data_IF_546508119407
#
_entry.id   IF_546508119407
#
_cell.length_a   1.000
_cell.length_b   1.000
_cell.length_c   1.000
_cell.angle_alpha   90.00
_cell.angle_beta   90.00
_cell.angle_gamma   90.00
#
_symmetry.space_group_name_H-M   'P 1'
#
loop_
_entity.id
_entity.type
_entity.pdbx_description
1 polymer ?
#
# COMPACT_ATOMS: atom_id res chain seq x y z
N UNK A 1 20.62 -38.20 0.07
CA UNK A 1 22.31 -37.34 0.49
C UNK A 1 21.61 -35.97 0.31
N UNK A 2 21.39 -34.99 1.70
CA UNK A 2 20.97 -33.97 1.57
C UNK A 2 22.20 -32.90 1.46
N UNK A 3 22.31 -31.80 0.81
CA UNK A 3 23.43 -30.67 1.01
C UNK A 3 22.62 -29.85 1.02
N UNK A 4 22.68 -29.22 2.18
CA UNK A 4 22.74 -27.49 2.63
C UNK A 4 23.86 -26.52 1.63
N UNK A 5 23.82 -25.95 1.23
CA UNK A 5 24.52 -25.02 1.03
C UNK A 5 24.15 -23.25 1.87
N UNK A 6 25.01 -23.18 2.91
CA UNK A 6 24.53 -21.72 3.70
C UNK A 6 25.57 -21.10 2.93
N UNK A 7 25.07 -19.69 2.61
CA UNK A 7 26.01 -18.77 2.29
C UNK A 7 25.95 -17.52 3.31
N UNK A 8 27.45 -17.39 4.39
CA UNK A 8 27.85 -16.19 5.18
C UNK A 8 27.70 -15.04 4.55
N UNK A 9 27.12 -14.61 5.75
CA UNK A 9 27.28 -12.43 5.61
C UNK A 9 29.23 -12.52 5.94
N UNK A 10 29.03 -11.99 4.78
CA UNK A 10 30.75 -10.73 4.83
C UNK A 10 31.13 -10.37 3.57
N UNK A 11 31.37 -9.51 3.27
CA UNK A 11 31.54 -8.71 2.19
C UNK A 11 30.32 -8.01 1.39
N UNK A 12 29.89 -6.78 1.54
CA UNK A 12 29.47 -5.52 0.75
C UNK A 12 30.15 -4.01 1.40
N UNK A 13 31.22 -4.27 0.49
CA UNK A 13 31.88 -2.72 1.09
C UNK A 13 30.66 -1.49 0.75
N UNK A 14 30.67 -0.04 1.77
CA UNK A 14 29.40 0.46 1.04
C UNK A 14 31.15 1.73 0.38
N UNK A 15 30.62 2.03 -0.72
CA UNK A 15 31.71 3.23 -1.40
C UNK A 15 30.50 4.17 -1.48
N UNK A 16 31.14 5.29 -0.37
CA UNK A 16 30.15 6.71 -0.87
C UNK A 16 30.67 7.43 -1.84
N UNK A 17 29.66 7.81 -2.32
CA UNK A 17 29.40 8.63 -3.78
C UNK A 17 28.98 9.94 -3.55
N UNK A 18 29.96 10.80 -2.97
CA UNK A 18 30.07 12.14 -2.96
C UNK A 18 29.27 12.84 -3.90
N UNK A 19 28.10 14.16 -2.82
CA UNK A 19 27.34 14.83 -4.16
C UNK A 19 27.80 16.43 -4.04
N UNK A 20 28.03 17.09 -4.98
CA UNK A 20 28.91 18.27 -4.78
C UNK A 20 27.95 19.73 -4.33
N UNK A 21 28.18 20.32 -3.36
CA UNK A 21 28.27 21.40 -2.57
C UNK A 21 27.28 22.77 -3.67
N UNK A 22 25.91 22.84 -3.63
CA UNK A 22 25.73 23.67 -4.30
C UNK A 22 24.22 23.16 -5.35
N UNK A 23 24.05 21.85 -5.10
CA UNK A 23 22.39 20.97 -5.64
C UNK A 23 21.78 21.16 -4.19
N UNK A 24 20.57 21.52 -4.17
CA UNK A 24 19.48 21.25 -3.13
C UNK A 24 19.25 19.85 -3.07
N UNK A 25 19.21 19.79 -1.63
CA UNK A 25 18.77 18.01 -1.59
C UNK A 25 17.15 17.71 -1.88
N UNK A 26 17.14 16.89 -2.89
CA UNK A 26 16.06 16.01 -3.72
C UNK A 26 15.55 15.08 -3.10
N UNK A 27 15.06 14.50 -2.41
CA UNK A 27 14.95 13.21 -2.36
C UNK A 27 12.98 12.55 -2.56
N UNK A 28 13.33 11.37 -3.26
CA UNK A 28 12.03 10.63 -3.96
C UNK A 28 11.59 9.79 -3.43
N UNK A 29 10.48 10.19 -3.37
CA UNK A 29 9.14 9.26 -2.13
C UNK A 29 8.99 7.75 -3.26
N UNK A 30 9.04 6.51 -3.29
CA UNK A 30 8.03 5.32 -3.69
C UNK A 30 6.96 5.68 -3.27
N UNK A 31 5.95 6.28 -4.42
CA UNK A 31 4.64 6.35 -4.51
C UNK A 31 3.56 7.37 -3.99
N UNK A 32 4.38 8.38 -3.52
CA UNK A 32 3.88 9.92 -2.99
C UNK A 32 4.98 11.02 -3.75
N UNK A 33 4.43 11.59 -4.89
CA UNK A 33 4.76 12.52 -5.16
C UNK A 33 5.00 14.05 -4.61
N UNK A 34 6.17 14.43 -3.82
CA UNK A 34 6.83 15.65 -3.99
C UNK A 34 6.01 16.25 -2.88
N UNK A 35 5.86 16.20 -1.79
CA UNK A 35 5.92 17.59 -0.37
C UNK A 35 6.93 17.81 0.41
N UNK A 36 7.10 19.08 0.22
CA UNK A 36 8.59 19.51 1.01
C UNK A 36 7.57 20.16 2.80
N UNK A 37 8.81 19.57 3.17
CA UNK A 37 8.62 19.92 5.16
C UNK A 37 8.76 18.43 5.78
N UNK A 38 9.91 18.40 6.78
CA UNK A 38 10.51 17.44 6.71
C UNK A 38 10.11 16.07 7.52
N UNK A 39 10.21 15.07 7.27
CA UNK A 39 9.72 13.67 7.17
C UNK A 39 10.75 12.74 6.98
N UNK A 40 11.47 12.59 7.60
CA UNK A 40 12.63 11.64 7.57
C UNK A 40 12.24 10.09 7.48
N UNK A 41 12.08 9.17 5.79
CA UNK A 41 11.80 8.08 6.12
C UNK A 41 12.51 7.25 6.42
N UNK A 42 12.94 6.54 7.60
CA UNK A 42 13.05 5.19 8.01
C UNK A 42 12.64 4.01 7.45
N UNK A 43 13.32 3.37 6.92
CA UNK A 43 13.05 1.80 7.31
C UNK A 43 14.07 1.39 8.43
N UNK A 44 13.57 1.75 9.81
CA UNK A 44 14.05 1.13 10.86
C UNK A 44 13.71 -0.55 11.21
N UNK A 45 14.94 -1.45 11.91
CA UNK A 45 14.53 -2.20 11.82
C UNK A 45 14.58 -2.19 12.83
N UNK A 46 12.56 -2.42 13.29
CA UNK A 46 12.59 -2.91 15.12
C UNK A 46 12.66 -3.88 15.41
N UNK A 47 13.08 -4.40 16.77
CA UNK A 47 13.45 -5.68 16.81
C UNK A 47 11.38 -5.97 17.57
N UNK A 48 10.69 -6.04 16.67
CA UNK A 48 9.35 -6.99 17.31
C UNK A 48 9.05 -8.26 17.12
N UNK A 49 10.21 -9.19 17.86
CA UNK A 49 9.49 -10.55 17.77
C UNK A 49 8.03 -10.76 17.40
N UNK A 50 7.99 -11.83 16.24
CA UNK A 50 6.79 -12.14 15.60
C UNK A 50 6.76 -13.94 16.01
N UNK A 51 5.72 -14.02 16.64
CA UNK A 51 5.91 -15.45 17.09
C UNK A 51 6.32 -16.83 15.71
N UNK A 52 5.82 -16.32 15.07
CA UNK A 52 5.97 -17.50 13.74
C UNK A 52 7.28 -17.01 12.79
N UNK A 53 8.14 -17.21 12.50
CA UNK A 53 9.26 -16.76 11.90
C UNK A 53 8.86 -16.79 10.39
N UNK A 54 8.18 -15.94 9.65
CA UNK A 54 8.04 -15.42 8.10
C UNK A 54 8.75 -14.49 7.56
N UNK A 55 8.93 -14.81 6.65
CA UNK A 55 9.64 -13.91 5.76
C UNK A 55 9.58 -12.46 6.39
N UNK A 56 10.20 -11.18 5.50
CA UNK A 56 9.84 -10.15 5.97
C UNK A 56 9.25 -9.25 5.15
N UNK A 57 8.17 -8.46 5.38
CA UNK A 57 7.45 -7.63 4.57
C UNK A 57 7.85 -6.32 3.86
N UNK A 58 8.00 -5.99 3.00
CA UNK A 58 8.46 -4.57 2.40
C UNK A 58 7.10 -3.72 1.57
N UNK A 59 5.54 -4.35 1.70
CA UNK A 59 4.70 -3.43 0.47
C UNK A 59 3.40 -3.94 1.40
N UNK A 60 3.43 -3.73 2.69
CA UNK A 60 2.06 -2.59 3.58
C UNK A 60 2.73 -1.31 3.00
N UNK A 61 1.99 -0.45 2.54
CA UNK A 61 1.53 0.68 2.76
C UNK A 61 1.49 1.18 4.03
N UNK A 62 2.66 1.24 4.61
CA UNK A 62 2.67 2.04 6.52
C UNK A 62 3.28 3.43 5.80
N UNK A 63 2.89 4.63 6.06
CA UNK A 63 3.11 5.45 6.18
C UNK A 63 3.92 5.69 7.48
N UNK A 64 5.60 5.37 7.69
CA UNK A 64 6.07 6.08 8.75
C UNK A 64 6.35 7.23 8.84
N UNK A 65 6.12 8.03 9.70
CA UNK A 65 6.74 9.71 9.58
C UNK A 65 7.73 9.30 10.75
N UNK A 66 9.23 9.70 10.45
CA UNK A 66 10.41 9.44 11.15
C UNK A 66 11.62 11.22 11.54
N UNK A 67 11.65 11.33 12.42
CA UNK A 67 11.94 12.93 12.82
C UNK A 67 13.07 12.14 12.69
N UNK A 68 14.60 12.77 12.56
CA UNK A 68 15.79 12.27 12.71
C UNK A 68 16.01 13.24 14.20
N UNK A 69 16.25 13.03 15.54
CA UNK A 69 16.85 13.95 16.50
C UNK A 69 16.23 12.66 17.62
N UNK A 70 17.28 12.26 17.98
CA UNK A 70 16.91 11.89 19.12
C UNK A 70 16.39 10.32 19.68
N UNK A 71 16.66 8.87 19.47
CA UNK A 71 16.32 7.87 20.04
C UNK A 71 15.30 7.67 21.40
N UNK A 72 14.62 9.13 21.16
CA UNK A 72 14.11 9.21 22.47
C UNK A 72 12.97 9.97 22.35
N UNK A 73 11.61 8.97 22.10
CA UNK A 73 10.00 10.03 22.06
C UNK A 73 9.46 10.91 21.33
N UNK A 74 9.29 9.65 19.93
CA UNK A 74 7.83 10.18 19.20
C UNK A 74 7.29 8.73 18.82
N UNK A 75 5.76 8.70 19.01
CA UNK A 75 5.10 7.31 19.35
C UNK A 75 5.23 7.17 17.32
N UNK A 76 5.30 6.10 16.89
CA UNK A 76 5.21 5.83 15.64
C UNK A 76 3.74 6.37 14.82
N UNK A 77 3.33 7.05 14.38
CA UNK A 77 2.33 7.41 13.37
C UNK A 77 2.50 6.60 12.35
N UNK A 78 1.01 6.21 11.92
CA UNK A 78 0.53 4.95 11.02
C UNK A 78 -0.41 5.35 10.25
N UNK A 79 -0.25 5.77 9.18
CA UNK A 79 -1.89 6.09 8.33
C UNK A 79 -2.03 4.68 7.04
N UNK A 80 -2.96 3.61 7.49
CA UNK A 80 -3.23 2.48 7.10
C UNK A 80 -4.68 2.77 6.06
N UNK A 81 -4.90 2.73 4.96
CA UNK A 81 -5.50 2.68 3.48
C UNK A 81 -6.15 0.93 3.21
N UNK A 82 -7.49 1.15 3.67
CA UNK A 82 -8.14 -0.10 3.42
C UNK A 82 -9.43 0.27 2.30
N UNK A 83 -8.97 -0.55 1.41
CA UNK A 83 -10.18 -0.87 0.11
C UNK A 83 -11.31 -2.04 0.17
N UNK A 84 -12.06 -1.85 -0.66
CA UNK A 84 -13.05 -2.87 -1.16
C UNK A 84 -12.50 -4.11 -1.28
N UNK A 85 -12.88 -5.28 -1.15
CA UNK A 85 -12.07 -6.77 -1.21
C UNK A 85 -12.09 -7.00 -2.80
N UNK A 86 -13.26 -6.58 -3.36
CA UNK A 86 -13.44 -7.41 -4.77
C UNK A 86 -12.41 -6.56 -5.76
N UNK A 87 -12.32 -4.94 -5.33
CA UNK A 87 -11.63 -3.81 -6.04
C UNK A 87 -10.27 -4.33 -6.25
N UNK A 88 -10.14 -5.10 -4.91
CA UNK A 88 -8.54 -5.11 -4.42
C UNK A 88 -8.03 -6.06 -5.31
N UNK A 89 -8.75 -7.06 -5.23
CA UNK A 89 -8.93 -8.46 -6.02
C UNK A 89 -8.34 -8.20 -7.80
N UNK A 90 -9.30 -7.50 -8.12
CA UNK A 90 -9.39 -7.34 -9.49
C UNK A 90 -7.47 -6.33 -9.88
N UNK A 91 -7.50 -5.02 -8.94
CA UNK A 91 -6.48 -4.71 -9.12
C UNK A 91 -5.14 -5.14 -8.61
N UNK A 92 -5.21 -6.55 -8.15
CA UNK A 92 -4.28 -7.05 -7.83
C UNK A 92 -3.90 -8.34 -8.77
N UNK A 93 -5.24 -8.51 -9.55
CA UNK A 93 -5.13 -9.40 -10.73
C UNK A 93 -3.63 -8.75 -11.73
N UNK A 94 -4.52 -7.36 -11.28
CA UNK A 94 -3.61 -7.02 -12.92
C UNK A 94 -1.96 -6.67 -12.34
N UNK A 95 -2.06 -6.01 -11.30
CA UNK A 95 -0.41 -5.82 -11.15
C UNK A 95 0.21 -7.30 -10.58
N UNK A 96 -0.17 -7.99 -10.18
CA UNK A 96 0.86 -9.28 -10.24
C UNK A 96 0.84 -9.33 -11.95
N UNK A 97 0.06 -9.65 -12.82
CA UNK A 97 0.30 -9.95 -14.27
C UNK A 97 1.49 -9.11 -15.02
N UNK A 98 1.27 -7.55 -14.60
CA UNK A 98 2.06 -6.07 -15.04
C UNK A 98 3.90 -6.71 -14.31
N UNK A 99 3.71 -6.92 -12.91
CA UNK A 99 5.23 -6.82 -12.16
C UNK A 99 5.70 -8.40 -12.13
N UNK A 100 6.58 -7.95 -12.70
CA UNK A 100 7.78 -9.55 -12.93
C UNK A 100 8.51 -9.94 -11.80
N UNK A 101 8.31 -9.26 -10.86
CA UNK A 101 8.94 -10.07 -9.36
C UNK A 101 8.02 -10.79 -9.06
N UNK A 102 6.70 -11.22 -8.96
CA UNK A 102 5.64 -11.82 -8.62
C UNK A 102 5.39 -12.80 -9.27
N UNK A 103 4.96 -14.01 -9.24
CA UNK A 103 4.45 -15.02 -9.62
C UNK A 103 3.65 -14.86 -10.82
N UNK A 104 3.39 -15.73 -11.62
CA UNK A 104 2.43 -15.76 -12.79
C UNK A 104 0.58 -15.86 -12.20
N UNK A 105 -0.02 -14.53 -12.40
CA UNK A 105 -1.44 -14.82 -11.67
C UNK A 105 -2.53 -15.82 -12.27
N UNK A 106 -1.55 -16.29 -13.27
CA UNK A 106 -2.44 -17.49 -14.69
C UNK A 106 -3.71 -16.80 -14.50
N UNK A 107 -4.70 -17.32 -15.27
CA UNK A 107 -6.09 -17.31 -15.91
C UNK A 107 -7.13 -16.31 -14.31
N UNK A 108 -7.75 -15.43 -14.66
CA UNK A 108 -8.64 -14.71 -13.75
C UNK A 108 -9.49 -16.15 -13.07
N UNK A 109 -9.92 -17.24 -12.91
CA UNK A 109 -10.96 -17.89 -12.48
C UNK A 109 -9.61 -18.50 -11.55
N UNK A 110 -8.27 -19.01 -12.33
CA UNK A 110 -7.65 -19.95 -11.29
C UNK A 110 -7.10 -18.58 -9.96
N UNK A 111 -6.78 -17.34 -10.26
CA UNK A 111 -6.45 -16.27 -9.67
C UNK A 111 -7.76 -16.20 -8.17
N UNK A 112 -8.70 -16.22 -8.63
CA UNK A 112 -9.75 -15.83 -8.14
C UNK A 112 -9.65 -16.81 -6.63
N UNK A 113 -10.08 -17.96 -7.31
CA UNK A 113 -9.56 -19.13 -6.24
C UNK A 113 -8.47 -18.48 -5.25
N UNK A 114 -7.47 -18.91 -5.84
CA UNK A 114 -6.11 -18.78 -5.29
C UNK A 114 -5.89 -17.40 -3.75
N UNK A 115 -6.72 -15.92 -4.63
CA UNK A 115 -7.17 -14.98 -3.74
C UNK A 115 -7.74 -15.50 -2.46
N UNK A 116 -8.93 -16.08 -2.83
CA UNK A 116 -9.78 -16.16 -1.75
C UNK A 116 -9.38 -17.26 -0.48
N UNK A 117 -7.90 -18.14 -1.42
CA UNK A 117 -7.24 -18.74 -0.28
C UNK A 117 -6.37 -18.66 0.26
N UNK A 118 -6.40 -16.43 0.41
CA UNK A 118 -5.19 -16.09 1.05
C UNK A 118 -3.35 -16.84 0.19
N UNK A 119 -3.56 -17.32 -0.60
CA UNK A 119 -2.41 -17.79 -1.38
C UNK A 119 -1.66 -16.35 -2.40
N UNK A 120 -2.09 -15.66 -2.27
CA UNK A 120 -1.33 -14.40 -2.94
C UNK A 120 -0.02 -13.88 -2.08
N UNK A 121 0.50 -12.75 -2.28
CA UNK A 121 1.81 -12.35 -1.95
C UNK A 121 0.94 -11.78 -0.93
N UNK A 122 1.33 -11.51 0.30
CA UNK A 122 0.99 -10.49 1.74
C UNK A 122 -0.30 -11.46 2.33
N UNK A 123 -0.65 -12.86 1.90
CA UNK A 123 -1.26 -14.05 2.37
C UNK A 123 -2.94 -13.25 2.19
N UNK A 124 -3.89 -13.48 3.45
CA UNK A 124 -5.55 -13.32 3.73
C UNK A 124 -5.30 -11.36 3.13
N UNK A 125 -6.65 -11.23 2.73
CA UNK A 125 -7.13 -9.74 2.35
C UNK A 125 -8.05 -9.24 3.60
N UNK A 126 -8.61 -10.49 4.24
CA UNK A 126 -9.31 -10.32 5.34
C UNK A 126 -8.42 -10.38 7.01
N UNK A 127 -7.49 -11.53 6.71
CA UNK A 127 -6.61 -11.26 7.98
C UNK A 127 -5.95 -9.77 8.10
N UNK A 128 -5.54 -9.68 7.19
CA UNK A 128 -4.70 -8.23 6.60
C UNK A 128 -5.84 -6.94 7.23
N UNK A 129 -6.83 -6.69 6.72
CA UNK A 129 -7.29 -5.96 7.21
C UNK A 129 -8.31 -5.88 8.55
N UNK A 130 -8.29 -6.85 8.90
CA UNK A 130 -9.02 -6.68 10.38
C UNK A 130 -7.95 -6.69 11.57
N UNK A 131 -6.71 -7.63 11.02
CA UNK A 131 -5.34 -7.04 11.68
C UNK A 131 -5.31 -5.92 11.96
N UNK A 132 -5.35 -4.98 11.45
CA UNK A 132 -4.80 -3.50 11.57
C UNK A 132 -6.03 -2.45 11.99
N UNK A 133 -7.35 -3.19 11.46
CA UNK A 133 -8.67 -3.27 12.28
C UNK A 133 -8.59 -2.88 13.79
N UNK A 134 -8.21 -4.19 14.40
CA UNK A 134 -7.73 -4.86 16.37
C UNK A 134 -7.19 -3.75 16.31
N UNK A 135 -5.73 -3.78 16.04
CA UNK A 135 -4.90 -2.74 16.14
C UNK A 135 -4.85 -0.66 16.59
N UNK A 136 -6.07 -0.59 15.60
CA UNK A 136 -6.45 0.57 15.70
C UNK A 136 -6.46 1.91 16.87
N UNK A 137 -7.00 1.03 17.70
CA UNK A 137 -7.48 1.71 19.09
C UNK A 137 -6.38 1.84 19.72
N UNK A 138 -5.29 0.93 19.93
CA UNK A 138 -4.04 0.47 20.96
C UNK A 138 -2.69 0.91 19.96
N UNK A 139 -2.68 1.45 18.92
CA UNK A 139 -1.40 1.82 18.40
C UNK A 139 -1.94 3.69 17.43
N UNK A 140 -1.13 4.67 18.03
CA UNK A 140 -1.44 5.72 16.67
C UNK A 140 -1.99 5.21 15.17
N UNK A 141 -3.02 4.75 15.06
CA UNK A 141 -3.34 4.40 13.32
C UNK A 141 -3.97 5.54 13.15
N UNK A 142 -4.14 6.06 12.07
CA UNK A 142 -4.95 6.30 11.17
C UNK A 142 -5.78 5.44 9.88
N UNK A 143 -7.08 4.65 10.35
CA UNK A 143 -7.40 3.74 9.73
C UNK A 143 -8.46 5.01 8.54
N UNK A 144 -7.97 4.60 7.32
CA UNK A 144 -8.74 5.88 5.59
C UNK A 144 -9.50 4.55 4.99
N UNK A 145 -10.20 4.92 4.06
CA UNK A 145 -10.84 3.76 3.14
C UNK A 145 -10.86 4.56 1.62
N UNK A 146 -9.95 3.99 0.67
CA UNK A 146 -10.35 4.14 -0.66
C UNK A 146 -11.63 5.08 -0.90
N UNK A 147 -12.29 4.39 -0.86
CA UNK A 147 -13.24 5.04 -1.22
C UNK A 147 -14.05 6.11 -1.04
N UNK A 148 -13.67 6.92 0.38
CA UNK A 148 -13.86 7.71 0.62
C UNK A 148 -12.99 9.37 0.39
N UNK A 149 -11.97 8.76 -0.23
CA UNK A 149 -10.45 9.38 -0.27
C UNK A 149 -11.33 9.65 -2.42
N UNK A 150 -11.73 9.17 -2.74
CA UNK A 150 -12.44 9.23 -4.44
C UNK A 150 -13.69 10.22 -3.74
N UNK A 151 -14.34 9.63 -2.79
CA UNK A 151 -15.13 10.62 -2.88
C UNK A 151 -15.53 12.12 -2.33
N UNK A 152 -14.30 12.55 -1.09
CA UNK A 152 -14.27 13.61 -0.51
C UNK A 152 -12.79 13.72 -0.39
N UNK A 153 -11.80 13.78 -1.27
CA UNK A 153 -10.13 14.16 -1.10
C UNK A 153 -9.39 14.79 0.03
N UNK A 154 -10.24 15.99 -0.33
CA UNK A 154 -10.30 16.94 0.95
C UNK A 154 -10.27 16.97 2.10
N UNK A 155 -11.48 16.37 2.38
CA UNK A 155 -11.67 15.86 4.13
C UNK A 155 -10.58 14.81 4.45
N UNK A 156 -10.12 13.86 3.39
CA UNK A 156 -9.22 12.73 4.09
C UNK A 156 -8.06 13.52 3.76
N UNK A 157 -7.58 14.14 3.22
CA UNK A 157 -6.40 14.80 3.26
C UNK A 157 -6.21 15.60 4.83
N UNK A 158 -6.96 16.57 4.99
CA UNK A 158 -7.36 17.01 6.11
C UNK A 158 -7.28 16.29 7.11
N UNK A 159 -7.97 15.12 7.28
CA UNK A 159 -7.61 13.83 8.45
C UNK A 159 -6.31 13.76 8.39
N UNK A 160 -5.82 13.68 7.64
CA UNK A 160 -4.56 12.57 7.41
C UNK A 160 -3.52 14.06 8.40
N UNK A 161 -4.10 15.45 7.87
CA UNK A 161 -2.73 16.34 8.47
C UNK A 161 -3.21 16.94 10.04
N UNK A 162 -4.50 16.68 10.33
CA UNK A 162 -4.75 16.19 11.77
C UNK A 162 -4.37 15.44 12.70
N UNK A 163 -4.32 14.71 12.23
CA UNK A 163 -3.88 13.29 12.52
C UNK A 163 -1.93 13.18 13.43
N UNK A 164 -1.19 14.15 12.05
CA UNK A 164 -0.23 14.20 11.94
C UNK A 164 -0.01 15.51 12.44
N UNK A 165 -0.61 15.73 13.61
CA UNK A 165 -0.78 16.81 14.28
C UNK A 165 -0.10 18.35 13.47
N UNK A 166 -0.38 18.26 11.91
CA UNK A 166 -0.15 19.52 11.02
C UNK A 166 -1.60 20.09 10.45
N UNK A 167 -1.26 21.64 10.48
CA UNK A 167 -2.63 22.05 9.76
C UNK A 167 -2.51 22.56 8.10
N UNK A 168 -2.97 22.36 7.31
CA UNK A 168 -2.85 23.12 5.59
C UNK A 168 -3.66 23.96 6.05
N UNK A 169 -3.64 25.03 4.97
CA UNK A 169 -3.96 26.03 4.43
C UNK A 169 -4.89 25.84 3.21
N UNK A 170 -5.96 26.42 3.28
CA UNK A 170 -6.73 26.20 1.99
C UNK A 170 -5.85 25.52 0.64
N UNK A 171 -5.32 27.13 0.11
CA UNK A 171 -4.61 27.13 -1.05
C UNK A 171 -3.56 26.14 -1.22
N UNK A 172 -2.78 25.23 0.09
CA UNK A 172 -1.90 24.31 0.32
C UNK A 172 -3.01 23.00 -0.52
N UNK A 173 -3.78 22.92 0.43
CA UNK A 173 -4.55 22.16 0.49
C UNK A 173 -5.52 21.38 -1.11
N UNK A 174 -5.82 22.79 -1.71
CA UNK A 174 -6.03 22.83 -2.95
C UNK A 174 -5.09 22.08 -4.17
N UNK A 175 -4.18 22.95 -3.77
CA UNK A 175 -2.48 21.94 -4.69
C UNK A 175 -2.58 20.76 -4.71
N UNK A 176 -2.47 20.33 -3.14
CA UNK A 176 -2.42 18.89 -2.90
C UNK A 176 -2.91 17.98 -3.42
N UNK A 177 -4.71 18.34 -3.62
CA UNK A 177 -5.82 17.84 -4.39
C UNK A 177 -5.34 17.24 -5.69
N UNK A 178 -5.49 18.34 -6.17
CA UNK A 178 -4.67 18.50 -7.54
C UNK A 178 -3.75 17.37 -7.99
N UNK A 179 -2.53 17.68 -7.38
CA UNK A 179 -1.36 17.07 -7.47
C UNK A 179 -1.56 15.44 -6.99
N UNK A 180 -2.12 14.91 -6.31
CA UNK A 180 -2.67 13.35 -5.97
C UNK A 180 -4.01 13.23 -6.84
N UNK A 181 -4.42 13.53 -7.80
CA UNK A 181 -5.41 13.47 -8.47
C UNK A 181 -4.97 11.85 -9.42
N UNK A 182 -5.71 11.44 -9.89
CA UNK A 182 -5.64 9.83 -10.55
C UNK A 182 -4.67 11.13 -11.89
N UNK A 183 -5.53 11.51 -12.47
CA UNK A 183 -5.14 12.42 -14.06
C UNK A 183 -3.91 13.19 -14.01
N UNK A 184 -3.53 14.04 -13.30
CA UNK A 184 -2.45 14.25 -12.43
C UNK A 184 -0.98 13.00 -12.42
N UNK A 185 -1.40 12.26 -11.65
CA UNK A 185 -0.48 11.17 -11.13
C UNK A 185 -0.42 10.15 -12.12
N UNK A 186 -1.06 9.73 -12.93
CA UNK A 186 -1.42 8.77 -14.37
C UNK A 186 -0.15 9.47 -15.49
N UNK A 187 -0.49 10.54 -15.39
CA UNK A 187 0.86 11.13 -16.42
C UNK A 187 2.35 11.87 -15.92
N UNK A 188 2.59 11.42 -14.81
CA UNK A 188 3.92 12.09 -14.06
C UNK A 188 4.75 10.59 -13.85
N UNK A 189 5.52 10.93 -14.21
CA UNK A 189 6.70 9.36 -14.72
C UNK A 189 7.35 9.13 -13.33
N UNK A 190 7.11 10.12 -11.77
CA UNK A 190 7.51 9.43 -10.74
C UNK A 190 6.61 9.08 -9.72
N UNK A 191 5.07 8.87 -10.40
CA UNK A 191 3.96 8.12 -10.29
C UNK A 191 3.22 7.23 -10.63
N UNK A 192 3.43 6.82 -11.99
CA UNK A 192 2.84 6.06 -12.87
C UNK A 192 3.40 4.87 -13.27
N UNK A 193 5.33 5.21 -12.59
CA UNK A 193 5.79 3.57 -12.75
C UNK A 193 6.38 3.57 -14.07
N UNK A 194 6.29 4.13 -14.98
CA UNK A 194 6.74 3.77 -16.04
C UNK A 194 8.16 3.50 -16.70
N UNK A 195 8.97 4.30 -15.98
CA UNK A 195 10.15 3.94 -15.58
C UNK A 195 11.03 2.66 -14.74
N UNK A 196 10.03 1.96 -14.43
CA UNK A 196 10.40 0.81 -13.63
C UNK A 196 10.45 -0.45 -14.80
N UNK A 197 12.13 -0.91 -14.89
CA UNK A 197 12.11 -1.91 -16.03
C UNK A 197 11.07 -3.28 -15.75
N UNK A 198 10.95 -3.67 -14.20
CA UNK A 198 9.96 -4.94 -13.71
C UNK A 198 8.47 -4.86 -14.05
N UNK A 199 8.07 -3.51 -14.24
CA UNK A 199 6.60 -3.49 -14.70
C UNK A 199 6.69 -3.25 -15.87
N UNK A 200 5.50 -4.31 -16.71
CA UNK A 200 5.48 -4.31 -17.96
C UNK A 200 3.83 -3.97 -18.23
N UNK A 201 4.06 -2.08 -18.50
CA UNK A 201 3.40 -1.70 -18.48
C UNK A 201 2.70 -1.79 -20.41
N UNK A 202 3.02 -2.62 -21.14
CA UNK A 202 2.01 -3.36 -21.94
C UNK A 202 1.17 -4.11 -21.83
N UNK A 203 0.62 -5.07 -20.95
CA UNK A 203 -0.23 -5.66 -19.89
C UNK A 203 -1.03 -5.18 -19.56
N UNK A 204 -0.49 -4.24 -18.46
CA UNK A 204 -1.38 -3.43 -17.47
C UNK A 204 -0.89 -2.05 -17.26
N UNK A 205 -1.70 -0.70 -16.94
CA UNK A 205 -0.65 0.46 -16.27
C UNK A 205 -0.71 -0.11 -15.01
N UNK A 206 0.41 1.02 -14.66
CA UNK A 206 0.06 1.01 -13.13
C UNK A 206 -1.10 1.92 -12.76
N UNK A 207 -0.64 2.87 -12.93
CA UNK A 207 -1.92 3.88 -12.63
C UNK A 207 -3.29 3.79 -13.68
N UNK A 208 -3.89 2.05 -13.32
CA UNK A 208 -5.17 1.66 -14.56
C UNK A 208 -6.31 2.47 -14.29
N UNK A 209 -7.04 2.24 -13.14
CA UNK A 209 -8.69 3.13 -13.39
C UNK A 209 -8.76 3.24 -12.17
N UNK A 210 -9.41 4.69 -12.05
CA UNK A 210 -9.44 5.34 -10.71
C UNK A 210 -11.22 5.23 -10.46
N UNK A 211 -11.51 4.29 -10.33
CA UNK A 211 -12.95 3.33 -9.94
C UNK A 211 -13.52 2.94 -9.12
N UNK A 212 -14.62 2.97 -8.22
CA UNK A 212 -15.13 1.89 -7.09
C UNK A 212 -16.03 1.19 -8.08
N UNK A 213 -15.96 -0.56 -8.08
CA UNK A 213 -16.74 -1.23 -8.91
C UNK A 213 -16.09 -1.41 -9.94
N UNK A 214 -14.75 -1.62 -10.30
CA UNK A 214 -14.73 -2.34 -11.58
C UNK A 214 -14.78 -3.68 -11.25
N UNK A 215 -14.71 -4.31 -10.25
CA UNK A 215 -15.00 -5.90 -10.38
C UNK A 215 -16.10 -6.27 -10.60
N UNK A 216 -17.67 -5.03 -10.98
CA UNK A 216 -18.41 -5.93 -11.89
C UNK A 216 -18.19 -6.15 -12.97
N UNK A 217 -17.08 -5.61 -13.25
CA UNK A 217 -16.65 -5.99 -15.19
C UNK A 217 -15.95 -7.19 -15.42
N UNK A 218 -15.89 -7.62 -14.14
CA UNK A 218 -14.44 -8.85 -14.22
C UNK A 218 -14.80 -10.43 -13.15
N UNK A 219 -16.07 -10.23 -12.43
CA UNK A 219 -16.57 -11.47 -11.79
C UNK A 219 -18.01 -11.52 -12.81
N UNK A 220 -18.01 -13.09 -12.87
CA UNK A 220 -18.98 -13.68 -13.24
C UNK A 220 -20.11 -13.28 -11.52
N UNK A 221 -21.54 -13.39 -12.12
CA UNK A 221 -22.37 -13.66 -11.00
C UNK A 221 -22.76 -14.72 -9.93
N UNK A 222 -21.88 -16.00 -10.45
CA UNK A 222 -21.64 -17.37 -9.72
C UNK A 222 -20.46 -16.73 -8.60
N UNK A 223 -18.98 -16.15 -9.06
CA UNK A 223 -18.19 -15.68 -8.64
C UNK A 223 -18.55 -14.75 -7.47
N UNK A 224 -19.33 -13.52 -8.17
CA UNK A 224 -19.70 -12.62 -6.94
C UNK A 224 -20.62 -13.45 -5.61
N UNK A 225 -21.49 -14.24 -5.95
CA UNK A 225 -22.04 -15.16 -4.52
C UNK A 225 -21.09 -15.85 -3.84
N UNK A 226 -20.18 -16.42 -4.86
CA UNK A 226 -18.83 -17.30 -4.31
C UNK A 226 -18.21 -16.10 -3.19
N UNK A 227 -17.81 -15.33 -3.21
CA UNK A 227 -17.00 -14.33 -2.54
C UNK A 227 -17.91 -13.95 -2.02
N UNK A 228 -19.06 -13.47 -2.19
CA UNK A 228 -19.97 -12.38 -0.97
C UNK A 228 -20.16 -13.92 0.78
N UNK A 229 -20.30 -14.93 0.41
CA UNK A 229 -20.25 -16.11 0.78
C UNK A 229 -19.51 -16.33 1.68
N UNK A 230 -19.04 -15.83 1.09
CA UNK A 230 -16.42 -16.39 1.59
C UNK A 230 -16.33 -14.96 2.19
N UNK A 231 -16.99 -13.85 1.72
CA UNK A 231 -16.87 -12.37 2.53
C UNK A 231 -17.19 -12.45 3.68
N UNK A 232 -18.71 -12.67 3.97
CA UNK A 232 -19.41 -12.68 5.13
C UNK A 232 -18.60 -14.00 6.26
N UNK A 233 -18.06 -14.83 5.85
CA UNK A 233 -17.91 -15.97 7.00
C UNK A 233 -16.39 -15.46 7.25
N UNK A 234 -15.61 -14.65 6.41
CA UNK A 234 -14.10 -14.25 7.28
C UNK A 234 -14.53 -13.09 8.05
N UNK A 235 -15.44 -11.96 7.66
CA UNK A 235 -15.73 -10.44 8.52
C UNK A 235 -16.91 -10.81 9.29
N UNK A 236 -17.45 -11.68 9.68
CA UNK A 236 -18.36 -11.74 10.77
C UNK A 236 -17.81 -11.08 12.31
N UNK A 237 -17.07 -11.66 12.32
CA UNK A 237 -16.00 -11.05 13.97
C UNK A 237 -15.81 -9.68 13.80
N UNK A 238 -16.07 -8.83 13.15
CA UNK A 238 -15.28 -7.50 12.80
C UNK A 238 -16.55 -6.47 12.91
N UNK A 239 -15.93 -5.59 13.37
CA UNK A 239 -16.80 -3.97 13.46
C UNK A 239 -16.45 -3.01 12.32
N UNK A 240 -15.20 -3.66 11.43
CA UNK A 240 -15.25 -2.86 10.46
C UNK A 240 -15.91 -2.81 9.19
N UNK A 241 -16.43 -1.26 9.35
CA UNK A 241 -17.60 -0.77 8.81
C UNK A 241 -17.83 -1.05 6.87
N UNK A 242 -17.28 -2.19 6.58
CA UNK A 242 -17.09 -2.09 4.98
C UNK A 242 -18.33 -2.25 4.36
N UNK A 243 -18.39 -1.53 3.91
CA UNK A 243 -20.08 -1.15 3.52
C UNK A 243 -20.30 -2.72 1.75
N UNK A 244 -20.77 -3.81 2.70
CA UNK A 244 -20.77 -4.47 1.55
C UNK A 244 -21.82 -4.12 0.26
N UNK A 245 -21.63 -2.87 -0.41
CA UNK A 245 -22.80 -2.44 -1.31
C UNK A 245 -23.20 -3.20 -2.40
N UNK A 246 -24.49 -4.28 -2.29
CA UNK A 246 -25.18 -4.87 -2.86
C UNK A 246 -24.98 -4.93 -4.56
#
# INVERSE_FOLDING_TARGET
>A
MSKQLGCRASDLVVTEASIPEGSGPSAVLPGWGSCRFPLTLSTGCGDTETPHGGLRDPDSLVLTSRVEGDTARFPLEIIYVARKAKDTMVSYYHFQRMNRRLPNPRTWDEYFDTFLAGKVCWGSCYDHVKGWWRKKDSHPILYLFYEEMLKDPKREIRKMMEFLGKNLKGEVLDKTVYNTSFAVMKNHPMTDYTNDMKMNHQLSLFMRKEVIGDWKNQFTEAQTKKFNENYEKNMADTSLPFCMDL
#
